data_IF_179745629399
#
_entry.id   IF_179745629399
#
_cell.length_a   1.000
_cell.length_b   1.000
_cell.length_c   1.000
_cell.angle_alpha   90.00
_cell.angle_beta   90.00
_cell.angle_gamma   90.00
#
_symmetry.space_group_name_H-M   'P 1'
#
loop_
_entity.id
_entity.type
_entity.pdbx_description
1 polymer ?
#
# COMPACT_ATOMS: atom_id res chain seq x y z
N UNK A 1 58.73 -15.68 -23.31
CA UNK A 1 57.82 -15.43 -23.10
C UNK A 1 57.01 -16.17 -21.92
N UNK A 2 57.08 -17.34 -22.31
CA UNK A 2 56.53 -18.29 -20.73
C UNK A 2 56.87 -17.94 -19.41
N UNK A 3 57.95 -17.67 -19.39
CA UNK A 3 58.91 -17.51 -17.96
C UNK A 3 58.72 -15.88 -17.68
N UNK A 4 57.89 -14.86 -18.56
CA UNK A 4 57.49 -13.90 -18.15
C UNK A 4 55.86 -13.65 -17.65
N UNK A 5 55.56 -15.18 -17.93
CA UNK A 5 53.98 -15.12 -17.86
C UNK A 5 54.03 -16.03 -16.23
N UNK A 6 54.99 -16.92 -16.26
CA UNK A 6 55.20 -17.64 -14.53
C UNK A 6 55.63 -16.72 -13.60
N UNK A 7 56.62 -15.14 -13.67
CA UNK A 7 56.98 -14.18 -12.59
C UNK A 7 55.27 -13.60 -12.59
N UNK A 8 54.25 -13.20 -13.84
CA UNK A 8 53.22 -12.47 -13.38
C UNK A 8 52.35 -13.21 -12.68
N UNK A 9 52.25 -14.63 -12.64
CA UNK A 9 51.43 -15.56 -12.11
C UNK A 9 51.67 -15.46 -10.94
N UNK A 10 52.86 -15.48 -10.65
CA UNK A 10 53.68 -15.50 -9.19
C UNK A 10 53.73 -14.49 -8.06
N UNK A 11 53.78 -13.45 -9.16
CA UNK A 11 53.69 -11.62 -8.53
C UNK A 11 52.69 -11.90 -7.34
N UNK A 12 52.82 -11.21 -6.35
CA UNK A 12 52.14 -11.05 -4.82
C UNK A 12 50.59 -10.40 -4.62
N UNK A 13 51.34 -9.01 -5.70
CA UNK A 13 50.07 -8.16 -6.39
C UNK A 13 48.87 -8.17 -6.92
N UNK A 14 49.24 -9.57 -7.90
CA UNK A 14 48.45 -10.17 -8.89
C UNK A 14 47.68 -11.27 -8.13
N UNK A 15 48.58 -12.14 -7.59
CA UNK A 15 47.70 -13.30 -6.55
C UNK A 15 46.73 -12.45 -5.03
N UNK A 16 46.95 -11.44 -4.94
CA UNK A 16 46.51 -10.47 -4.20
C UNK A 16 45.37 -10.21 -4.58
N UNK A 17 45.30 -9.78 -5.76
CA UNK A 17 43.95 -9.41 -6.39
C UNK A 17 43.21 -10.23 -7.11
N UNK A 18 43.49 -11.17 -7.37
CA UNK A 18 42.77 -12.55 -7.43
C UNK A 18 42.14 -13.12 -6.60
N UNK A 19 42.76 -13.21 -5.36
CA UNK A 19 42.01 -13.71 -4.31
C UNK A 19 40.86 -12.53 -3.50
N UNK A 20 40.96 -11.37 -4.02
CA UNK A 20 39.98 -10.22 -3.56
C UNK A 20 38.74 -10.50 -4.27
N UNK A 21 38.74 -10.73 -5.86
CA UNK A 21 37.79 -10.79 -6.66
C UNK A 21 37.26 -12.10 -6.01
N UNK A 22 37.61 -12.90 -5.94
CA UNK A 22 37.16 -14.28 -5.46
C UNK A 22 36.51 -13.90 -4.49
N UNK A 23 36.80 -13.91 -3.16
CA UNK A 23 36.22 -13.33 -2.21
C UNK A 23 35.18 -12.29 -2.35
N UNK A 24 35.47 -11.46 -3.10
CA UNK A 24 34.45 -10.53 -3.42
C UNK A 24 32.85 -11.14 -4.14
N UNK A 25 33.62 -12.41 -5.21
CA UNK A 25 32.32 -12.95 -5.73
C UNK A 25 31.47 -13.66 -4.91
N UNK A 26 31.95 -14.44 -3.49
CA UNK A 26 31.43 -15.62 -2.42
C UNK A 26 30.95 -14.73 -1.72
N UNK A 27 31.13 -13.47 -1.42
CA UNK A 27 30.87 -12.41 -0.36
C UNK A 27 29.67 -12.38 -1.33
N UNK A 28 29.44 -11.62 -2.11
CA UNK A 28 28.05 -11.03 -3.19
C UNK A 28 27.06 -12.07 -3.35
N UNK A 29 27.35 -13.83 -3.83
CA UNK A 29 26.87 -15.18 -4.00
C UNK A 29 25.74 -15.34 -2.16
N UNK A 30 26.45 -15.18 -1.30
CA UNK A 30 26.33 -15.45 0.32
C UNK A 30 24.92 -14.33 -0.07
N UNK A 31 25.18 -13.10 0.20
CA UNK A 31 24.13 -11.98 0.17
C UNK A 31 22.95 -12.19 -0.33
N UNK A 32 23.44 -12.55 -1.83
CA UNK A 32 22.24 -13.12 -2.65
C UNK A 32 21.27 -14.03 -2.13
N UNK A 33 22.25 -15.26 -1.78
CA UNK A 33 21.23 -16.06 -1.45
C UNK A 33 20.40 -16.26 0.08
N UNK A 34 20.97 -14.90 1.03
CA UNK A 34 20.84 -14.99 2.51
C UNK A 34 19.59 -14.03 2.01
N UNK A 35 19.38 -13.28 0.65
CA UNK A 35 18.22 -12.17 0.35
C UNK A 35 17.27 -13.49 -0.56
N UNK A 36 17.21 -14.06 -1.01
CA UNK A 36 16.48 -14.92 -1.60
C UNK A 36 15.84 -15.70 -0.53
N UNK A 37 16.93 -16.12 0.25
CA UNK A 37 16.37 -17.51 1.53
C UNK A 37 15.31 -16.44 2.56
N UNK A 38 15.59 -15.05 2.82
CA UNK A 38 14.87 -14.48 3.46
C UNK A 38 13.62 -13.88 2.44
N UNK A 39 13.31 -13.37 1.78
CA UNK A 39 12.05 -13.53 0.65
C UNK A 39 11.65 -14.79 0.61
N UNK A 40 12.08 -16.41 0.17
CA UNK A 40 11.05 -17.00 0.37
C UNK A 40 10.58 -17.42 1.89
N UNK A 41 11.03 -17.17 3.01
CA UNK A 41 10.53 -17.55 3.94
C UNK A 41 9.62 -16.37 4.57
N UNK A 42 9.70 -15.28 3.80
CA UNK A 42 8.27 -14.20 3.84
C UNK A 42 7.42 -14.74 3.03
N UNK A 43 7.94 -15.43 2.03
CA UNK A 43 6.41 -15.85 1.32
C UNK A 43 6.04 -16.99 1.62
N UNK A 44 6.39 -17.81 2.31
CA UNK A 44 5.54 -18.64 2.98
C UNK A 44 4.94 -18.12 4.29
N UNK A 45 4.98 -17.42 4.42
CA UNK A 45 4.83 -16.59 5.84
C UNK A 45 3.50 -16.02 4.59
N UNK A 46 3.12 -15.00 4.12
CA UNK A 46 2.19 -14.73 3.20
C UNK A 46 1.21 -15.26 2.71
N UNK A 47 1.98 -16.72 2.19
CA UNK A 47 0.65 -17.88 1.70
C UNK A 47 0.00 -18.54 2.95
N UNK A 48 0.81 -18.75 4.36
CA UNK A 48 -0.01 -19.28 5.63
C UNK A 48 -0.96 -18.34 6.05
N UNK A 49 -0.58 -17.37 5.60
CA UNK A 49 -1.63 -15.94 6.74
C UNK A 49 -3.02 -15.86 5.98
N UNK A 50 -2.52 -15.93 4.05
CA UNK A 50 -3.88 -15.60 3.32
C UNK A 50 -4.72 -16.89 3.41
N UNK A 51 -3.78 -18.15 3.14
CA UNK A 51 -4.51 -19.39 3.58
C UNK A 51 -5.88 -19.77 4.74
N UNK A 52 -5.07 -19.34 5.72
CA UNK A 52 -5.97 -19.05 7.04
C UNK A 52 -7.64 -18.11 6.65
N UNK A 53 -7.03 -16.89 6.11
CA UNK A 53 -8.35 -15.75 5.54
C UNK A 53 -9.24 -16.45 5.01
N UNK A 54 -8.05 -17.03 3.79
CA UNK A 54 -9.21 -17.73 2.73
C UNK A 54 -10.46 -19.24 3.40
N UNK A 55 -10.22 -19.71 4.85
CA UNK A 55 -11.26 -20.71 5.11
C UNK A 55 -11.90 -19.97 5.63
N UNK A 56 -13.53 -20.18 5.21
CA UNK A 56 -14.84 -19.93 5.63
C UNK A 56 -14.96 -20.98 6.32
N UNK A 57 -14.47 -20.62 7.68
CA UNK A 57 -14.94 -21.20 9.43
C UNK A 57 -16.44 -20.51 9.63
N UNK A 58 -17.09 -20.84 10.15
CA UNK A 58 -18.19 -20.12 10.76
C UNK A 58 -17.41 -19.84 12.47
N UNK A 59 -16.41 -20.53 12.51
CA UNK A 59 -15.39 -19.80 13.63
C UNK A 59 -15.06 -18.75 13.52
N UNK A 60 -14.58 -17.28 13.63
CA UNK A 60 -14.51 -16.77 13.61
C UNK A 60 -12.84 -16.70 14.00
N UNK A 61 -11.93 -16.06 12.67
CA UNK A 61 -10.87 -16.14 12.52
C UNK A 61 -10.05 -14.89 13.68
N UNK A 62 -10.10 -15.40 14.76
CA UNK A 62 -9.30 -14.41 15.53
C UNK A 62 -8.10 -13.70 15.20
N UNK A 63 -8.38 -12.36 14.61
CA UNK A 63 -7.89 -11.28 13.67
C UNK A 63 -6.70 -11.41 14.45
N UNK A 64 -6.41 -11.24 15.67
CA UNK A 64 -5.66 -11.09 16.98
C UNK A 64 -4.49 -11.68 17.22
N UNK A 65 -4.66 -13.14 16.08
CA UNK A 65 -3.71 -13.99 16.57
C UNK A 65 -2.90 -13.99 15.39
N UNK A 66 -3.03 -13.31 14.06
CA UNK A 66 -2.63 -13.37 12.63
C UNK A 66 -1.29 -12.29 12.87
N UNK A 67 -0.13 -12.50 12.88
CA UNK A 67 1.39 -12.03 13.07
C UNK A 67 1.40 -11.14 10.77
N UNK A 68 0.67 -9.80 11.47
CA UNK A 68 0.81 -9.12 10.08
C UNK A 68 1.88 -8.61 9.60
N UNK A 69 3.20 -8.61 10.25
CA UNK A 69 3.94 -8.00 10.05
C UNK A 69 5.48 -8.10 8.94
N UNK A 70 5.51 -7.74 8.10
CA UNK A 70 6.32 -7.95 7.06
C UNK A 70 7.85 -7.16 6.68
N UNK A 71 8.61 -7.77 6.72
CA UNK A 71 10.16 -6.57 5.85
C UNK A 71 9.83 -6.46 4.58
N UNK A 72 8.75 -7.19 3.94
CA UNK A 72 8.11 -6.50 2.60
C UNK A 72 7.00 -6.21 2.54
N UNK A 73 6.92 -4.69 2.06
CA UNK A 73 6.02 -3.77 2.48
C UNK A 73 5.03 -4.46 1.73
N UNK A 74 5.10 -5.17 -0.02
CA UNK A 74 4.17 -5.16 -0.61
C UNK A 74 3.25 -6.15 0.20
N UNK A 75 4.05 -7.25 0.86
CA UNK A 75 3.16 -8.51 1.46
C UNK A 75 2.38 -7.84 2.48
N UNK A 76 2.84 -7.13 3.57
CA UNK A 76 1.97 -6.32 4.48
C UNK A 76 0.94 -6.15 3.97
N UNK A 77 1.37 -5.03 3.16
CA UNK A 77 -0.15 -4.27 2.03
C UNK A 77 -1.08 -5.12 1.90
N UNK A 78 -0.82 -6.31 0.94
CA UNK A 78 -1.63 -6.98 0.39
C UNK A 78 -2.61 -7.57 1.11
N UNK A 79 -1.80 -8.26 2.52
CA UNK A 79 -2.15 -9.19 3.44
C UNK A 79 -3.41 -8.39 4.47
N UNK A 80 -3.07 -7.12 4.94
CA UNK A 80 -3.26 -6.19 5.50
C UNK A 80 -4.48 -5.98 4.82
N UNK A 81 -4.95 -5.55 3.23
CA UNK A 81 -6.04 -5.15 2.24
C UNK A 81 -6.79 -6.32 1.95
N UNK A 82 -6.67 -7.57 2.49
CA UNK A 82 -7.40 -8.85 1.38
C UNK A 82 -8.16 -8.94 3.58
N UNK A 83 -7.41 -8.69 4.58
CA UNK A 83 -8.22 -8.69 5.88
C UNK A 83 -8.95 -7.47 6.05
N UNK A 84 -8.70 -6.77 5.80
CA UNK A 84 -9.84 -5.51 5.84
C UNK A 84 -10.78 -5.46 4.80
N UNK A 85 -11.05 -6.29 3.70
CA UNK A 85 -11.96 -6.78 3.04
C UNK A 85 -12.90 -7.39 3.62
N UNK A 86 -12.18 -8.60 4.23
CA UNK A 86 -12.67 -9.63 4.97
C UNK A 86 -13.54 -8.88 6.24
N UNK A 87 -13.14 -8.13 6.82
CA UNK A 87 -13.76 -7.44 8.09
C UNK A 87 -14.96 -6.74 7.54
N UNK A 88 -14.78 -5.91 6.15
CA UNK A 88 -16.06 -5.47 5.65
C UNK A 88 -17.29 -6.42 5.11
N UNK A 89 -16.93 -7.25 4.60
CA UNK A 89 -17.83 -8.73 4.65
C UNK A 89 -18.22 -9.25 5.86
N UNK A 90 -17.82 -9.25 6.65
CA UNK A 90 -18.05 -9.21 8.21
C UNK A 90 -18.88 -8.29 8.76
N UNK A 91 -19.03 -7.25 7.99
CA UNK A 91 -19.39 -5.87 9.33
C UNK A 91 -18.51 -5.56 10.24
N UNK A 92 -17.64 -5.70 9.99
CA UNK A 92 -16.45 -5.08 11.37
C UNK A 92 -15.65 -4.13 10.18
N UNK A 93 -16.43 -2.99 10.56
CA UNK A 93 -15.75 -1.73 9.72
C UNK A 93 -15.15 -1.18 10.34
N UNK A 94 -14.99 -1.14 12.20
CA UNK A 94 -13.82 -0.60 13.09
C UNK A 94 -12.73 -1.40 12.79
N UNK A 95 -11.91 -2.57 12.52
CA UNK A 95 -11.15 -3.30 12.24
C UNK A 95 -10.83 -2.95 10.67
N UNK A 96 -11.77 -2.83 9.83
CA UNK A 96 -11.47 -2.25 8.26
C UNK A 96 -10.64 -1.17 8.07
N UNK A 97 -10.89 -0.06 9.35
CA UNK A 97 -10.63 1.46 8.97
C UNK A 97 -9.21 1.15 9.50
N UNK A 98 -9.09 0.61 10.61
CA UNK A 98 -8.20 0.62 11.34
C UNK A 98 -6.98 0.34 10.95
N UNK A 99 -7.10 -0.95 9.75
CA UNK A 99 -6.20 -1.75 8.85
C UNK A 99 -5.78 -0.82 7.47
N UNK A 100 -6.68 0.00 6.76
CA UNK A 100 -6.47 0.95 5.95
C UNK A 100 -5.47 1.77 6.33
N UNK A 101 -5.96 2.24 7.38
CA UNK A 101 -5.07 3.61 8.23
C UNK A 101 -3.67 3.17 8.33
N UNK A 102 -3.46 2.45 9.05
CA UNK A 102 -2.07 1.68 9.31
C UNK A 102 -1.36 1.74 7.79
N UNK A 103 -2.43 1.05 6.68
CA UNK A 103 -1.59 0.74 5.62
C UNK A 103 -1.10 2.13 4.60
N UNK A 104 -1.82 2.95 5.12
CA UNK A 104 -2.02 4.55 4.39
C UNK A 104 -0.66 4.82 5.10
N UNK A 105 -1.02 4.97 6.47
CA UNK A 105 0.20 5.91 6.66
C UNK A 105 1.72 4.68 6.64
N UNK A 106 1.80 3.51 6.07
CA UNK A 106 3.00 3.03 5.86
C UNK A 106 3.05 3.55 3.99
N UNK A 107 2.81 3.33 3.16
CA UNK A 107 2.43 3.88 1.74
C UNK A 107 2.97 4.97 1.86
N UNK A 108 2.50 6.35 2.69
CA UNK A 108 2.76 7.78 2.42
C UNK A 108 4.50 7.60 2.78
N UNK A 109 4.88 6.89 3.82
CA UNK A 109 6.09 6.95 4.61
C UNK A 109 7.24 6.55 3.80
N UNK A 110 6.70 4.89 2.87
CA UNK A 110 7.65 4.55 2.54
C UNK A 110 8.29 5.17 1.31
N UNK A 111 9.54 4.49 0.79
CA UNK A 111 10.91 5.06 -0.38
C UNK A 111 10.16 4.28 -1.82
N UNK A 112 8.84 3.74 -1.87
CA UNK A 112 8.39 3.33 -3.19
C UNK A 112 8.42 4.46 -4.34
N UNK A 113 8.05 4.15 -5.55
CA UNK A 113 8.19 4.83 -6.53
C UNK A 113 6.75 6.02 -6.15
N UNK A 114 7.14 7.53 -6.63
CA UNK A 114 6.10 8.48 -6.67
C UNK A 114 5.01 7.70 -6.92
N UNK A 115 4.99 7.96 -8.44
CA UNK A 115 3.27 7.23 -9.11
C UNK A 115 2.67 5.69 -8.44
N UNK A 116 3.62 5.41 -7.66
CA UNK A 116 2.70 3.80 -6.94
C UNK A 116 2.06 4.37 -6.20
N UNK A 117 2.82 5.02 -5.30
CA UNK A 117 2.52 6.07 -4.22
C UNK A 117 1.27 6.55 -4.04
N UNK A 118 1.18 7.51 -5.51
CA UNK A 118 -0.05 8.55 -5.37
C UNK A 118 -1.40 7.53 -6.10
N UNK A 119 -1.13 6.65 -6.88
CA UNK A 119 -1.86 5.67 -6.98
C UNK A 119 -2.90 4.72 -5.61
N UNK A 120 -1.79 4.31 -4.93
CA UNK A 120 -2.16 3.86 -3.94
C UNK A 120 -2.35 4.34 -2.98
N UNK A 121 -2.34 6.10 -2.47
CA UNK A 121 -2.65 6.51 -1.42
C UNK A 121 -4.20 6.65 -1.95
N UNK A 122 -4.27 7.29 -2.81
CA UNK A 122 -5.83 7.52 -3.60
C UNK A 122 -6.68 6.41 -3.26
N UNK A 123 -6.02 5.31 -3.70
CA UNK A 123 -7.32 3.85 -3.51
C UNK A 123 -7.22 3.76 -2.05
N UNK A 124 -6.29 3.58 -0.97
CA UNK A 124 -6.88 3.43 0.36
C UNK A 124 -7.46 4.96 0.87
N UNK A 125 -7.36 6.09 0.49
CA UNK A 125 -7.75 7.08 0.94
C UNK A 125 -9.65 7.03 0.77
N UNK A 126 -10.23 6.68 -0.52
CA UNK A 126 -11.28 6.13 -1.12
C UNK A 126 -11.85 5.26 -0.17
N UNK A 127 -11.17 4.67 0.58
CA UNK A 127 -11.53 3.25 1.39
C UNK A 127 -11.30 4.03 2.82
N UNK A 128 -10.81 4.52 3.56
CA UNK A 128 -11.07 4.88 4.43
C UNK A 128 -12.45 5.88 4.76
N UNK A 129 -12.36 6.82 3.98
CA UNK A 129 -13.27 7.95 3.42
C UNK A 129 -14.71 7.43 3.34
N UNK A 130 -14.73 6.02 2.92
CA UNK A 130 -15.81 5.24 2.59
C UNK A 130 -16.24 4.10 4.03
N UNK A 131 -15.83 3.66 4.66
CA UNK A 131 -16.15 3.70 5.30
C UNK A 131 -16.42 4.60 6.85
N UNK A 132 -15.34 5.63 6.65
CA UNK A 132 -16.18 6.94 7.85
C UNK A 132 -17.57 6.88 7.77
N UNK A 133 -18.15 7.13 6.24
CA UNK A 133 -19.78 7.28 6.05
C UNK A 133 -20.55 5.96 6.64
N UNK A 134 -19.98 4.56 6.09
CA UNK A 134 -20.20 3.09 7.04
C UNK A 134 -20.51 2.90 8.27
N UNK A 135 -19.91 3.65 9.29
CA UNK A 135 -19.51 4.26 10.91
C UNK A 135 -20.14 5.28 10.85
N UNK A 136 -21.04 6.41 10.29
CA UNK A 136 -21.37 7.25 10.81
C UNK A 136 -20.44 8.55 11.24
N UNK A 137 -19.44 8.60 11.06
CA UNK A 137 -18.60 9.05 11.39
C UNK A 137 -18.16 9.93 10.86
N UNK A 138 -18.51 11.18 11.40
CA UNK A 138 -18.25 12.33 10.69
C UNK A 138 -17.09 13.13 10.85
N UNK A 139 -16.81 13.25 12.22
CA UNK A 139 -15.76 14.35 12.91
C UNK A 139 -14.50 13.25 12.12
N UNK A 140 -14.31 12.18 12.62
CA UNK A 140 -12.49 11.62 11.82
C UNK A 140 -13.13 11.36 10.04
N UNK A 141 -13.82 11.64 9.45
CA UNK A 141 -14.06 11.39 8.19
C UNK A 141 -13.63 13.14 7.45
N UNK A 142 -14.00 14.21 8.22
CA UNK A 142 -14.02 15.29 8.10
C UNK A 142 -12.26 15.62 8.61
N UNK A 143 -11.91 15.29 9.35
CA UNK A 143 -10.39 15.53 9.71
C UNK A 143 -9.49 14.43 8.69
N UNK A 144 -10.04 13.54 8.70
CA UNK A 144 -9.10 12.73 7.18
C UNK A 144 -9.32 13.42 6.20
N UNK A 145 -10.12 13.66 5.45
CA UNK A 145 -10.40 14.86 4.54
C UNK A 145 -9.63 16.06 4.17
N UNK A 146 -9.35 16.83 5.54
CA UNK A 146 -8.80 17.78 5.38
C UNK A 146 -7.15 17.49 5.70
N UNK A 147 -7.02 16.55 6.54
CA UNK A 147 -5.57 16.47 6.89
C UNK A 147 -4.95 15.94 5.75
N UNK A 148 -5.54 15.08 4.70
CA UNK A 148 -4.74 14.35 3.62
C UNK A 148 -5.45 14.94 2.12
N UNK A 149 -5.88 16.15 1.68
CA UNK A 149 -6.18 16.86 0.02
C UNK A 149 -5.06 16.35 -0.33
N UNK A 150 -5.54 15.43 -1.84
CA UNK A 150 -4.83 14.77 -2.69
C UNK A 150 -5.39 15.62 -3.91
N UNK A 151 -4.54 16.08 -4.63
CA UNK A 151 -4.78 16.22 -6.26
C UNK A 151 -5.30 15.21 -7.34
N UNK A 152 -6.17 14.97 -6.58
CA UNK A 152 -6.82 13.72 -7.69
C UNK A 152 -8.77 14.28 -8.12
N UNK A 153 -9.03 13.56 -8.55
CA UNK A 153 -10.67 14.03 -9.10
C UNK A 153 -11.59 12.68 -8.42
N UNK A 154 -10.81 11.43 -8.23
CA UNK A 154 -11.15 10.66 -7.38
C UNK A 154 -11.77 10.84 -5.80
N UNK A 155 -10.59 11.10 -5.32
CA UNK A 155 -10.74 11.85 -4.05
C UNK A 155 -11.63 12.80 -3.48
N UNK A 156 -11.60 14.01 -4.76
CA UNK A 156 -12.59 14.57 -4.58
C UNK A 156 -14.07 14.51 -4.74
N UNK A 157 -14.00 13.52 -5.91
CA UNK A 157 -15.46 12.83 -5.48
C UNK A 157 -16.27 11.88 -4.58
N UNK A 158 -15.32 11.24 -3.89
CA UNK A 158 -15.91 10.70 -2.61
C UNK A 158 -15.82 11.48 -1.68
N UNK A 159 -14.64 12.65 -1.25
CA UNK A 159 -14.96 13.65 -0.14
C UNK A 159 -16.65 14.33 -0.27
N UNK A 160 -16.80 14.49 -1.96
CA UNK A 160 -17.71 15.32 -1.84
C UNK A 160 -19.65 14.48 -1.47
N UNK A 161 -19.21 12.79 -1.99
CA UNK A 161 -20.58 12.21 -1.69
C UNK A 161 -20.23 11.97 0.35
N UNK A 162 -19.29 12.04 0.92
CA UNK A 162 -19.18 12.07 2.06
C UNK A 162 -19.72 13.18 2.89
N UNK A 163 -19.25 14.68 2.78
CA UNK A 163 -19.95 15.42 2.78
C UNK A 163 -22.00 15.71 2.55
N UNK A 164 -21.71 15.30 1.66
CA UNK A 164 -23.44 15.31 0.83
C UNK A 164 -24.59 14.15 2.08
N UNK A 165 -23.50 13.30 2.24
CA UNK A 165 -24.20 12.20 3.38
C UNK A 165 -24.46 12.47 4.78
N UNK A 166 -23.48 13.54 5.05
CA UNK A 166 -23.85 14.16 6.32
C UNK A 166 -24.40 15.17 5.95
N UNK A 167 -25.11 15.59 4.78
CA UNK A 167 -26.16 16.52 4.79
C UNK A 167 -25.21 18.35 4.84
N UNK A 168 -23.67 17.84 4.70
CA UNK A 168 -22.63 19.31 4.61
C UNK A 168 -22.44 19.62 3.06
N UNK A 169 -23.94 20.12 2.67
CA UNK A 169 -24.28 20.59 0.93
C UNK A 169 -23.04 21.41 0.62
N UNK A 170 -22.86 22.45 1.37
CA UNK A 170 -21.57 23.53 0.83
C UNK A 170 -20.49 22.84 0.60
N UNK A 171 -19.87 21.87 1.43
CA UNK A 171 -18.70 21.35 1.32
C UNK A 171 -18.53 20.15 0.56
N UNK A 172 -19.78 19.60 0.00
CA UNK A 172 -19.95 18.93 -0.46
C UNK A 172 -19.83 19.51 -2.01
N UNK A 173 -21.03 20.24 -2.72
CA UNK A 173 -20.39 21.13 -3.75
C UNK A 173 -19.04 21.41 -3.97
N UNK A 174 -18.39 22.46 -3.28
CA UNK A 174 -16.86 22.58 -2.96
C UNK A 174 -15.94 20.96 -3.77
N UNK A 175 -15.65 20.47 -2.77
CA UNK A 175 -15.47 18.76 -3.60
C UNK A 175 -15.90 18.46 -4.67
N UNK A 176 -16.84 18.37 -5.17
CA UNK A 176 -17.54 18.08 -6.05
C UNK A 176 -17.35 19.22 -7.50
N UNK A 177 -16.74 20.46 -7.36
CA UNK A 177 -16.12 21.53 -7.99
C UNK A 177 -14.53 20.87 -8.59
N UNK A 178 -13.75 20.97 -7.10
CA UNK A 178 -12.63 20.14 -7.26
C UNK A 178 -12.59 18.68 -8.53
N UNK A 179 -13.75 18.29 -7.98
CA UNK A 179 -13.17 17.01 -8.92
C UNK A 179 -13.40 17.02 -10.34
N UNK A 180 -14.38 17.78 -10.49
CA UNK A 180 -14.96 18.38 -12.32
C UNK A 180 -13.43 18.99 -12.68
N UNK A 181 -12.72 19.72 -12.03
CA UNK A 181 -11.83 20.80 -12.53
C UNK A 181 -10.71 19.84 -12.99
N UNK A 182 -10.22 18.68 -12.58
CA UNK A 182 -9.31 17.79 -13.19
C UNK A 182 -9.55 17.62 -14.89
N UNK A 183 -8.55 17.12 -15.32
CA UNK A 183 -8.62 16.50 -17.07
C UNK A 183 -9.38 15.25 -16.82
N UNK A 184 -10.63 14.72 -16.92
CA UNK A 184 -11.46 13.62 -16.57
C UNK A 184 -12.27 13.50 -18.22
N UNK A 185 -12.80 12.24 -18.27
CA UNK A 185 -13.82 12.35 -19.35
C UNK A 185 -14.85 12.77 -18.77
N UNK A 186 -15.54 13.69 -20.05
CA UNK A 186 -16.94 14.15 -19.53
C UNK A 186 -18.16 13.71 -19.40
N UNK A 187 -18.22 11.59 -19.43
CA UNK A 187 -19.19 11.36 -18.76
C UNK A 187 -18.65 11.29 -17.12
N UNK A 188 -17.38 10.98 -17.18
CA UNK A 188 -17.58 11.01 -15.48
C UNK A 188 -17.64 12.80 -15.54
N UNK A 189 -17.61 13.35 -15.61
CA UNK A 189 -17.62 14.71 -15.16
C UNK A 189 -19.36 14.70 -15.00
N UNK A 190 -20.63 14.36 -16.00
CA UNK A 190 -21.27 14.13 -16.19
C UNK A 190 -22.20 13.56 -14.95
N UNK A 191 -21.44 12.65 -14.34
CA UNK A 191 -22.01 11.89 -13.16
C UNK A 191 -21.91 12.33 -11.86
N UNK A 192 -20.59 13.05 -11.79
CA UNK A 192 -20.77 14.06 -10.41
C UNK A 192 -21.45 14.79 -10.89
N UNK A 193 -21.76 15.45 -11.47
CA UNK A 193 -22.78 16.86 -11.57
C UNK A 193 -24.13 16.31 -11.25
N UNK A 194 -24.48 14.78 -11.67
CA UNK A 194 -25.56 14.74 -11.68
C UNK A 194 -25.80 14.27 -9.67
N UNK A 195 -24.93 13.99 -9.44
CA UNK A 195 -25.11 13.69 -7.60
C UNK A 195 -25.04 14.74 -6.59
N UNK A 196 -24.61 16.41 -7.52
CA UNK A 196 -24.59 17.65 -6.52
C UNK A 196 -25.89 17.99 -5.74
N UNK A 197 -25.98 18.37 -4.58
CA UNK A 197 -27.05 18.91 -3.91
C UNK A 197 -27.66 20.00 -4.53
N UNK A 198 -28.89 19.94 -4.61
CA UNK A 198 -29.64 21.11 -5.22
C UNK A 198 -29.29 22.10 -4.16
N UNK A 199 -28.80 23.53 -4.71
CA UNK A 199 -28.68 25.05 -3.80
C UNK A 199 -29.80 25.44 -4.15
#
# INVERSE_FOLDING_TARGET
MVDRILEFLRNRYFIGAVVAIILGLILNSFVTYSKERANEIEFEKFQEVNASLSVQSEEEVESSNLDLEFDSLGFEMITKSVLAKKSIDENDFNTAVKLFNEIYTEVVSSNISKTTKEVLIEQYSENIVRLYMELDDFDSGDKFISENELNSSRFHDVAGDFYKYFSNNDKSNFHYDRAVSFDIDPAQQNLINLKRPIK
#
